data_IF_841889460266
#
_entry.id   IF_841889460266
#
_cell.length_a   1.000
_cell.length_b   1.000
_cell.length_c   1.000
_cell.angle_alpha   90.00
_cell.angle_beta   90.00
_cell.angle_gamma   90.00
#
_symmetry.space_group_name_H-M   'P 1'
#
loop_
_entity.id
_entity.type
_entity.pdbx_description
1 polymer ?
#
# COMPACT_ATOMS: atom_id res chain seq x y z
N UNK A 1 -15.45 12.78 17.77
CA UNK A 1 -16.36 13.82 17.97
C UNK A 1 -15.76 14.77 18.29
N UNK A 2 -14.85 16.05 18.85
CA UNK A 2 -13.93 16.68 18.68
C UNK A 2 -13.07 16.68 17.77
N UNK A 3 -12.08 15.80 17.43
CA UNK A 3 -11.26 15.56 16.11
C UNK A 3 -11.33 15.42 15.06
N UNK A 4 -12.71 14.62 14.63
CA UNK A 4 -13.37 14.87 13.32
C UNK A 4 -13.94 16.38 12.95
N UNK A 5 -14.57 16.82 13.46
CA UNK A 5 -14.75 18.11 13.27
C UNK A 5 -13.35 19.20 12.67
N UNK A 6 -12.27 19.02 12.85
CA UNK A 6 -11.34 19.85 12.74
C UNK A 6 -10.42 19.27 11.37
N UNK A 7 -10.59 17.98 11.47
CA UNK A 7 -10.32 17.52 10.11
C UNK A 7 -11.12 17.47 8.94
N UNK A 8 -12.64 17.72 9.09
CA UNK A 8 -13.66 18.18 7.91
C UNK A 8 -12.98 19.43 6.87
N UNK A 9 -12.72 20.26 7.90
CA UNK A 9 -12.10 21.54 7.25
C UNK A 9 -11.17 21.80 6.57
N UNK A 10 -10.31 20.20 6.58
CA UNK A 10 -8.71 20.10 5.62
C UNK A 10 -9.27 19.41 4.53
N UNK A 11 -10.50 18.43 4.14
CA UNK A 11 -10.49 17.52 3.43
C UNK A 11 -10.76 18.55 2.29
N UNK A 12 -10.35 17.65 1.19
CA UNK A 12 -10.31 18.38 -0.68
C UNK A 12 -11.90 17.79 -0.76
N UNK A 13 -13.08 18.33 -1.64
CA UNK A 13 -13.37 17.71 -2.22
C UNK A 13 -13.48 17.18 -3.55
N UNK A 14 -13.37 15.78 -3.95
CA UNK A 14 -13.30 15.66 -5.13
C UNK A 14 -14.72 15.69 -6.45
N UNK A 15 -14.43 16.63 -6.92
CA UNK A 15 -15.38 17.11 -7.96
C UNK A 15 -15.79 16.56 -9.38
N UNK A 16 -14.75 15.60 -9.64
CA UNK A 16 -14.39 14.56 -10.65
C UNK A 16 -14.04 13.70 -10.85
N UNK A 17 -13.53 12.77 -11.66
CA UNK A 17 -12.44 11.19 -11.56
C UNK A 17 -13.00 10.67 -12.91
N UNK A 18 -11.64 10.56 -13.31
CA UNK A 18 -11.70 9.90 -14.32
C UNK A 18 -10.07 8.53 -14.77
N UNK A 19 -10.72 7.69 -14.88
CA UNK A 19 -9.75 6.60 -14.61
C UNK A 19 -8.75 6.76 -16.37
N UNK A 20 -7.27 6.91 -16.25
CA UNK A 20 -7.07 6.98 -17.06
C UNK A 20 -6.40 5.70 -17.72
N UNK A 21 -6.33 4.83 -17.20
CA UNK A 21 -6.17 2.97 -17.15
C UNK A 21 -6.76 2.57 -16.17
N UNK A 22 -7.23 1.40 -16.70
CA UNK A 22 -7.60 0.18 -15.57
C UNK A 22 -7.61 -1.01 -15.92
N UNK A 23 -6.34 -1.81 -15.26
CA UNK A 23 -6.05 -3.11 -15.31
C UNK A 23 -5.58 -3.29 -13.70
N UNK A 24 -5.56 -5.03 -13.83
CA UNK A 24 -5.66 -5.81 -12.67
C UNK A 24 -4.46 -5.51 -11.55
N UNK A 25 -3.04 -5.51 -12.29
CA UNK A 25 -1.64 -4.39 -11.57
C UNK A 25 -1.39 -2.67 -11.92
N UNK A 26 -2.61 -2.47 -12.70
CA UNK A 26 -2.23 -1.04 -12.99
C UNK A 26 -3.56 -0.19 -13.06
N UNK A 27 -3.95 0.76 -11.80
CA UNK A 27 -5.40 1.20 -11.91
C UNK A 27 -4.78 2.91 -11.95
N UNK A 28 -4.35 3.60 -12.74
CA UNK A 28 -4.29 4.87 -12.75
C UNK A 28 -5.94 5.57 -13.41
N UNK A 29 -5.84 6.77 -12.13
CA UNK A 29 -7.10 7.95 -11.97
C UNK A 29 -6.63 9.51 -11.75
N UNK A 30 -7.21 10.17 -12.57
CA UNK A 30 -7.34 11.70 -12.58
C UNK A 30 -8.31 12.42 -12.04
N UNK A 31 -8.24 12.68 -10.67
CA UNK A 31 -9.10 13.36 -10.10
C UNK A 31 -8.77 15.37 -10.45
N UNK A 32 -10.05 15.77 -10.37
CA UNK A 32 -9.98 17.06 -10.42
C UNK A 32 -11.09 17.53 -8.41
N UNK A 33 -9.83 18.46 -8.05
CA UNK A 33 -10.45 18.56 -6.48
C UNK A 33 -10.63 19.91 -6.32
N UNK A 34 -11.35 20.38 -5.04
CA UNK A 34 -11.49 21.96 -4.63
C UNK A 34 -10.79 21.37 -3.22
N UNK A 35 -9.73 22.28 -3.07
CA UNK A 35 -8.77 22.72 -1.73
C UNK A 35 -10.08 23.13 -0.36
N UNK A 36 -10.00 22.95 0.43
CA UNK A 36 -10.55 24.00 2.11
C UNK A 36 -10.22 25.53 1.75
N UNK A 37 -9.31 26.00 0.56
CA UNK A 37 -9.39 27.14 0.65
C UNK A 37 -9.66 27.77 -0.53
N UNK A 38 -10.84 26.95 -1.48
CA UNK A 38 -11.38 27.30 -2.77
C UNK A 38 -10.70 27.15 -3.63
N UNK A 39 -9.11 26.95 -3.85
CA UNK A 39 -8.57 26.36 -4.87
C UNK A 39 -8.85 25.69 -5.78
N UNK A 40 -8.77 25.05 -7.07
CA UNK A 40 -9.25 23.75 -7.30
C UNK A 40 -7.37 23.18 -8.20
N UNK A 41 -7.19 22.01 -7.75
CA UNK A 41 -6.38 21.24 -8.62
C UNK A 41 -7.48 20.44 -10.26
N UNK A 42 -6.89 20.87 -11.06
CA UNK A 42 -7.81 20.22 -12.35
C UNK A 42 -6.94 19.07 -12.64
N UNK A 43 -6.16 18.62 -11.99
CA UNK A 43 -5.58 16.99 -12.39
C UNK A 43 -4.71 16.57 -11.23
N UNK A 44 -5.14 15.85 -10.14
CA UNK A 44 -4.41 14.88 -8.99
C UNK A 44 -4.43 13.56 -9.34
N UNK A 45 -3.55 12.94 -9.73
CA UNK A 45 -3.32 11.86 -10.37
C UNK A 45 -2.85 10.47 -9.53
N UNK A 46 -3.85 9.63 -9.18
CA UNK A 46 -3.99 8.51 -7.83
C UNK A 46 -3.36 7.27 -8.63
N UNK A 47 -2.83 6.36 -8.24
CA UNK A 47 -2.26 4.84 -8.68
C UNK A 47 -2.86 4.19 -7.38
N UNK A 48 -3.70 3.53 -8.38
CA UNK A 48 -4.81 2.44 -6.83
C UNK A 48 -3.98 1.24 -6.96
N UNK A 49 -3.62 0.48 -5.81
CA UNK A 49 -3.20 -0.49 -5.17
C UNK A 49 -4.21 -1.18 -4.33
N UNK A 50 -3.78 -2.60 -4.20
CA UNK A 50 -4.39 -3.44 -3.28
C UNK A 50 -4.08 -3.27 -2.07
N UNK A 51 -4.39 -3.45 -0.93
CA UNK A 51 -3.96 -3.56 0.61
C UNK A 51 -2.74 -4.52 0.57
N UNK A 52 -2.05 -3.88 0.99
CA UNK A 52 -0.48 -4.84 0.82
C UNK A 52 -0.07 -4.60 2.73
N UNK A 53 0.91 -5.62 2.70
CA UNK A 53 1.83 -5.49 4.00
C UNK A 53 2.97 -5.89 3.77
N UNK A 54 3.76 -5.56 4.76
CA UNK A 54 5.28 -5.25 4.86
C UNK A 54 5.56 -6.17 6.30
N UNK A 55 6.42 -7.02 6.29
CA UNK A 55 6.96 -7.88 7.33
C UNK A 55 8.17 -7.18 7.75
N UNK A 56 8.58 -6.62 9.05
CA UNK A 56 9.71 -6.84 9.50
C UNK A 56 9.94 -8.12 10.80
N UNK A 57 10.33 -9.36 10.24
CA UNK A 57 10.60 -10.10 11.40
C UNK A 57 12.37 -10.21 12.06
N UNK A 58 11.60 -10.54 13.40
CA UNK A 58 12.94 -10.56 14.07
C UNK A 58 13.32 -12.23 14.78
N UNK A 59 14.77 -12.66 14.85
CA UNK A 59 14.77 -13.93 15.20
C UNK A 59 14.47 -14.11 16.47
N UNK A 60 15.01 -14.99 17.44
CA UNK A 60 15.01 -15.18 18.79
C UNK A 60 16.73 -14.85 19.08
N UNK A 61 17.27 -14.79 18.11
CA UNK A 61 19.02 -14.26 18.15
C UNK A 61 19.04 -13.26 17.72
N UNK A 62 17.91 -12.26 17.60
CA UNK A 62 17.87 -10.69 17.43
C UNK A 62 18.52 -10.49 16.26
N UNK A 63 18.24 -11.16 14.88
CA UNK A 63 18.37 -10.98 13.62
C UNK A 63 17.50 -10.53 13.28
N UNK A 64 17.23 -9.93 11.69
CA UNK A 64 16.21 -9.56 10.76
C UNK A 64 16.35 -10.55 9.58
N UNK A 65 15.34 -11.24 9.01
CA UNK A 65 14.78 -11.93 7.90
C UNK A 65 14.62 -10.51 6.76
N UNK A 66 15.27 -10.83 5.81
CA UNK A 66 15.23 -10.16 4.80
C UNK A 66 15.02 -11.26 3.13
N UNK A 67 14.34 -11.17 2.08
CA UNK A 67 14.16 -11.43 1.22
C UNK A 67 15.32 -10.82 0.26
N UNK A 68 15.75 -11.65 -0.36
CA UNK A 68 16.53 -10.92 -1.87
C UNK A 68 15.95 -10.79 -3.26
N UNK A 69 14.87 -9.78 -3.87
CA UNK A 69 14.45 -9.89 -5.24
C UNK A 69 14.74 -9.14 -6.38
N UNK A 70 14.82 -9.68 -7.63
CA UNK A 70 14.87 -8.60 -8.57
C UNK A 70 13.53 -7.85 -8.90
N UNK A 71 14.25 -6.20 -9.14
CA UNK A 71 13.09 -5.47 -9.25
C UNK A 71 13.10 -4.60 -10.23
N UNK A 72 12.16 -4.93 -11.52
CA UNK A 72 12.10 -4.99 -12.49
C UNK A 72 12.44 -3.35 -13.41
N UNK A 73 11.49 -2.37 -12.24
CA UNK A 73 11.36 -1.21 -12.64
C UNK A 73 12.28 -0.12 -12.27
N UNK A 74 13.48 -0.93 -11.15
CA UNK A 74 14.83 -0.33 -11.04
C UNK A 74 16.04 -1.25 -11.54
N UNK A 75 15.38 -2.62 -12.30
CA UNK A 75 17.00 -3.56 -12.90
C UNK A 75 17.78 -3.71 -11.85
N UNK A 76 17.42 -4.08 -11.36
CA UNK A 76 18.43 -4.24 -9.65
C UNK A 76 18.01 -5.82 -8.81
N UNK A 77 18.71 -6.69 -7.83
CA UNK A 77 18.27 -7.41 -6.94
C UNK A 77 19.07 -6.74 -5.81
N UNK A 78 17.52 -6.20 -4.70
CA UNK A 78 17.64 -5.61 -4.04
C UNK A 78 17.24 -7.03 -2.60
N UNK A 79 17.86 -6.87 -1.31
CA UNK A 79 17.79 -6.97 -0.13
C UNK A 79 16.11 -5.91 0.84
N UNK A 80 15.02 -6.63 0.75
CA UNK A 80 13.42 -6.13 0.91
C UNK A 80 13.43 -7.14 1.83
N UNK A 81 12.15 -6.63 2.48
CA UNK A 81 11.13 -7.06 3.90
C UNK A 81 10.43 -7.64 2.96
N UNK A 82 10.30 -8.96 3.56
CA UNK A 82 9.21 -9.99 3.14
C UNK A 82 7.69 -8.76 2.95
N UNK A 83 6.98 -9.18 2.14
CA UNK A 83 5.99 -8.25 2.06
C UNK A 83 4.84 -9.14 0.62
N UNK A 84 3.46 -8.76 0.55
CA UNK A 84 2.95 -9.17 0.06
C UNK A 84 1.33 -8.49 -0.25
N UNK A 85 0.70 -8.75 -0.84
CA UNK A 85 -1.02 -8.72 -1.11
C UNK A 85 -1.65 -8.71 0.00
N UNK A 86 -2.52 -8.58 0.56
CA UNK A 86 -3.29 -9.13 1.19
C UNK A 86 -4.54 -9.98 0.60
N UNK A 87 -4.78 -10.92 0.17
CA UNK A 87 -5.63 -12.03 -0.88
C UNK A 87 -7.29 -11.68 0.05
N UNK A 88 -7.92 -11.84 -0.99
CA UNK A 88 -9.20 -11.82 -0.46
C UNK A 88 -9.85 -12.79 0.40
N UNK A 89 -9.13 -13.97 0.69
CA UNK A 89 -9.23 -14.97 1.62
C UNK A 89 -8.64 -15.09 2.31
N UNK A 90 -7.22 -14.26 2.66
CA UNK A 90 -7.16 -13.86 4.10
C UNK A 90 -7.98 -13.25 4.97
N UNK A 91 -7.90 -13.91 6.52
CA UNK A 91 -9.11 -12.93 7.42
C UNK A 91 -8.65 -11.67 7.90
N UNK A 92 -7.58 -11.29 7.69
CA UNK A 92 -7.01 -9.73 8.48
C UNK A 92 -5.35 -9.82 7.65
N UNK A 93 -5.12 -8.22 7.34
CA UNK A 93 -3.95 -8.16 7.21
C UNK A 93 -2.46 -9.22 8.37
N UNK A 94 -3.08 -9.21 9.45
CA UNK A 94 -2.14 -10.53 10.22
C UNK A 94 -1.72 -11.25 9.45
N UNK A 95 -2.97 -12.22 9.36
CA UNK A 95 -3.00 -13.35 8.83
C UNK A 95 -2.21 -13.40 7.33
N UNK A 96 -2.29 -12.28 6.42
CA UNK A 96 -1.45 -12.81 4.93
C UNK A 96 -0.27 -11.89 5.75
N UNK A 97 -0.05 -11.42 6.74
CA UNK A 97 1.85 -11.43 6.82
C UNK A 97 1.93 -12.35 7.47
N UNK A 98 1.87 -13.84 7.81
CA UNK A 98 1.66 -14.76 8.62
C UNK A 98 2.30 -15.65 7.52
N UNK A 99 1.47 -15.32 6.26
CA UNK A 99 1.12 -16.17 5.11
C UNK A 99 2.38 -16.10 4.49
N UNK A 100 2.30 -15.10 3.83
CA UNK A 100 3.54 -14.05 3.30
C UNK A 100 5.08 -14.62 3.52
N UNK A 101 5.15 -14.10 5.31
CA UNK A 101 6.28 -14.30 5.82
C UNK A 101 6.75 -16.10 5.88
N UNK A 102 5.61 -16.68 5.74
CA UNK A 102 6.19 -18.47 5.79
C UNK A 102 6.19 -18.57 4.07
N UNK A 103 5.68 -18.20 3.31
CA UNK A 103 5.39 -18.37 1.38
C UNK A 103 7.19 -18.08 1.08
N UNK A 104 7.86 -17.24 1.44
CA UNK A 104 8.72 -15.98 0.80
C UNK A 104 10.28 -16.52 1.93
N UNK A 105 10.02 -16.91 3.15
CA UNK A 105 11.12 -16.99 3.81
C UNK A 105 11.44 -17.70 4.72
N UNK A 106 10.04 -18.81 4.99
CA UNK A 106 9.93 -20.08 5.38
C UNK A 106 10.00 -20.24 6.73
N UNK A 107 9.80 -18.95 7.08
CA UNK A 107 9.65 -18.34 8.70
C UNK A 107 8.04 -18.10 9.05
N UNK A 108 8.19 -18.38 10.50
CA UNK A 108 6.16 -17.33 10.84
C UNK A 108 5.55 -18.97 11.75
N UNK A 109 6.55 -19.74 12.41
CA UNK A 109 6.45 -20.59 13.42
C UNK A 109 6.62 -20.18 14.66
N UNK A 110 7.49 -18.60 14.93
CA UNK A 110 7.87 -18.41 16.09
C UNK A 110 6.97 -17.92 17.39
#
# INVERSE_FOLDING_TARGET
MKNEVKEAGKMWKVLESVYLYKDNWLTARKDRVLLPNGNQIPSFYILEYPTWINVLAVTKDRKYIFVRQYRHGIQEVRYELCAGVCDPTDASPMEAAKRELSEETGYGKG
#
